data_IF_198534729634
#
_entry.id   IF_198534729634
#
_cell.length_a   1.000
_cell.length_b   1.000
_cell.length_c   1.000
_cell.angle_alpha   90.00
_cell.angle_beta   90.00
_cell.angle_gamma   90.00
#
_symmetry.space_group_name_H-M   'P 1'
#
loop_
_entity.id
_entity.type
_entity.pdbx_description
1 polymer ?
#
# COMPACT_ATOMS: atom_id res chain seq x y z
N UNK A 1 -16.07 -14.47 -5.85
CA UNK A 1 -15.20 -14.05 -6.84
C UNK A 1 -14.83 -13.18 -6.69
N UNK A 2 -13.95 -12.81 -5.76
CA UNK A 2 -14.05 -11.38 -5.08
C UNK A 2 -12.97 -10.87 -6.13
N UNK A 3 -13.63 -9.37 -6.80
CA UNK A 3 -12.70 -8.59 -7.98
C UNK A 3 -11.64 -8.08 -7.08
N UNK A 4 -10.29 -8.57 -8.27
CA UNK A 4 -9.26 -8.28 -7.41
C UNK A 4 -8.88 -7.02 -8.18
N UNK A 5 -8.93 -5.94 -8.10
CA UNK A 5 -9.19 -4.18 -8.40
C UNK A 5 -7.97 -3.81 -8.72
N UNK A 6 -6.71 -4.29 -8.64
CA UNK A 6 -5.49 -3.82 -8.56
C UNK A 6 -4.37 -5.13 -9.46
N UNK A 7 -3.37 -4.69 -9.97
CA UNK A 7 -2.70 -5.31 -10.59
C UNK A 7 -1.22 -4.90 -9.79
N UNK A 8 -0.60 -5.62 -9.65
CA UNK A 8 1.05 -5.65 -9.00
C UNK A 8 2.07 -5.53 -10.04
N UNK A 9 2.60 -4.71 -9.98
CA UNK A 9 3.91 -4.42 -10.96
C UNK A 9 5.56 -4.49 -10.63
N UNK A 10 5.76 -4.67 -9.44
CA UNK A 10 6.87 -5.10 -9.10
C UNK A 10 7.77 -6.27 -9.42
N UNK A 11 8.75 -5.92 -9.84
CA UNK A 11 9.92 -7.40 -10.04
C UNK A 11 9.87 -7.49 -8.88
N UNK A 12 9.36 -8.36 -7.85
CA UNK A 12 9.54 -9.06 -6.51
C UNK A 12 8.44 -10.25 -6.34
N UNK A 13 9.70 -10.80 -5.81
CA UNK A 13 8.52 -12.45 -6.08
C UNK A 13 8.31 -13.12 -6.41
N UNK A 14 8.61 -12.75 -8.03
CA UNK A 14 7.94 -13.00 -9.46
C UNK A 14 6.73 -13.06 -9.65
N UNK A 15 5.93 -11.93 -8.91
CA UNK A 15 4.66 -11.79 -8.96
C UNK A 15 3.89 -10.59 -9.92
N UNK A 16 5.09 -10.03 -10.55
CA UNK A 16 4.49 -8.95 -11.46
C UNK A 16 3.50 -9.28 -12.59
N UNK A 17 2.16 -8.05 -12.76
CA UNK A 17 1.07 -8.57 -13.31
C UNK A 17 0.09 -9.10 -12.98
N UNK A 18 0.58 -10.02 -11.40
CA UNK A 18 -0.19 -10.56 -11.34
C UNK A 18 -2.08 -9.51 -10.34
N UNK A 19 -3.20 -10.39 -10.52
CA UNK A 19 -4.11 -9.29 -10.17
C UNK A 19 -4.05 -9.60 -8.67
N UNK A 20 -4.64 -8.74 -7.98
CA UNK A 20 -4.78 -8.50 -5.98
C UNK A 20 -5.91 -8.01 -5.68
N UNK A 21 -5.82 -7.80 -4.32
CA UNK A 21 -6.73 -6.88 -3.98
C UNK A 21 -6.32 -6.65 -2.56
N UNK A 22 -6.58 -5.23 -2.20
CA UNK A 22 -5.84 -4.58 -0.80
C UNK A 22 -6.50 -4.69 -0.01
N UNK A 23 -6.60 -5.17 1.36
CA UNK A 23 -7.19 -5.91 2.38
C UNK A 23 -6.91 -4.91 3.65
N UNK A 24 -5.65 -3.93 3.64
CA UNK A 24 -5.35 -2.46 4.54
C UNK A 24 -4.71 -1.74 4.21
N UNK A 25 -4.57 -0.80 4.47
CA UNK A 25 -3.59 0.38 3.82
C UNK A 25 -3.21 1.39 5.23
N UNK A 26 -2.01 1.44 4.97
CA UNK A 26 -1.74 2.97 6.04
C UNK A 26 -2.30 3.51 5.96
N UNK A 27 -2.83 4.60 6.99
CA UNK A 27 -3.54 6.01 7.37
C UNK A 27 -2.41 7.01 7.50
N UNK A 28 -2.33 7.94 7.08
CA UNK A 28 -1.22 9.37 8.23
C UNK A 28 -1.84 9.32 9.50
N UNK A 29 -0.92 8.96 10.45
CA UNK A 29 -0.68 9.72 11.68
C UNK A 29 -0.56 10.84 12.43
N UNK A 30 -1.37 11.55 13.88
CA UNK A 30 -0.94 12.49 13.81
C UNK A 30 0.30 12.54 14.00
N UNK A 31 1.12 14.27 13.49
CA UNK A 31 2.36 14.55 14.51
C UNK A 31 2.69 13.76 15.87
N UNK A 32 3.63 13.37 16.04
CA UNK A 32 3.59 12.69 17.57
C UNK A 32 4.11 13.51 18.26
N UNK A 33 4.75 14.85 17.89
CA UNK A 33 4.97 16.12 19.10
C UNK A 33 5.05 17.52 17.98
N UNK A 34 4.81 18.67 18.91
CA UNK A 34 5.51 19.85 17.82
C UNK A 34 6.63 20.33 18.84
N UNK A 35 7.77 20.72 18.29
CA UNK A 35 8.94 21.31 18.93
C UNK A 35 9.01 23.04 18.77
N UNK A 36 8.82 23.69 20.20
CA UNK A 36 8.65 25.13 19.86
C UNK A 36 9.96 25.90 18.94
N UNK A 37 9.94 26.28 18.24
CA UNK A 37 11.19 27.14 17.47
C UNK A 37 11.09 26.27 16.45
N UNK A 38 10.69 25.04 16.22
CA UNK A 38 11.13 24.24 15.04
C UNK A 38 9.71 23.73 14.07
N UNK A 39 9.60 24.74 13.48
CA UNK A 39 8.60 24.39 12.25
C UNK A 39 7.26 23.97 12.63
N UNK A 40 6.36 23.78 11.66
CA UNK A 40 5.03 22.88 11.79
C UNK A 40 5.44 21.21 11.57
N UNK A 41 4.78 20.47 13.34
CA UNK A 41 4.85 19.15 13.02
C UNK A 41 4.25 18.39 11.30
N UNK A 42 4.93 17.79 11.35
CA UNK A 42 4.56 16.72 9.92
C UNK A 42 3.83 15.78 10.10
N UNK A 43 2.93 15.62 9.42
CA UNK A 43 2.44 13.91 10.33
C UNK A 43 2.74 12.76 9.26
N UNK A 44 3.54 11.78 9.68
CA UNK A 44 3.73 9.84 8.96
C UNK A 44 3.10 10.34 8.20
N UNK A 45 3.28 9.93 6.89
CA UNK A 45 2.66 9.67 5.92
C UNK A 45 3.43 8.36 5.39
N UNK A 46 2.82 7.27 5.75
CA UNK A 46 3.23 6.21 5.51
C UNK A 46 2.37 5.31 3.86
N UNK A 47 3.05 5.05 3.18
CA UNK A 47 2.56 4.20 2.08
C UNK A 47 2.72 2.81 2.05
N UNK A 48 2.23 1.96 2.98
CA UNK A 48 2.54 0.62 3.12
C UNK A 48 0.69 -0.02 2.79
N UNK A 49 0.50 -1.07 1.75
CA UNK A 49 -0.43 -2.00 1.65
C UNK A 49 -0.38 -3.26 1.72
N UNK A 50 -1.15 -3.80 2.89
CA UNK A 50 -1.77 -5.16 2.49
C UNK A 50 -1.78 -5.68 1.00
N UNK A 51 -1.47 -7.25 0.31
CA UNK A 51 -2.18 -7.01 -0.54
C UNK A 51 -2.35 -8.57 -0.34
N UNK A 52 -3.44 -9.05 -1.14
CA UNK A 52 -3.26 -10.37 -1.46
C UNK A 52 -4.06 -10.91 -2.86
N UNK A 53 -3.40 -12.37 -3.09
CA UNK A 53 -3.25 -12.82 -4.28
C UNK A 53 -4.91 -13.64 -4.67
N UNK A 54 -4.79 -14.37 -5.99
CA UNK A 54 -5.49 -15.04 -6.19
C UNK A 54 -5.32 -16.66 -5.26
N UNK A 55 -4.37 -16.64 -5.63
CA UNK A 55 -3.75 -18.54 -4.72
C UNK A 55 -3.67 -18.11 -3.27
N UNK A 56 -4.53 -16.74 -2.20
CA UNK A 56 -4.47 -16.68 -0.99
C UNK A 56 -2.84 -16.05 -0.26
N UNK A 57 -1.96 -15.87 -1.43
CA UNK A 57 -0.94 -15.48 -0.62
C UNK A 57 -0.99 -14.06 -0.58
N UNK A 58 -0.47 -13.43 0.48
CA UNK A 58 -0.57 -12.15 1.34
C UNK A 58 1.00 -11.46 1.66
N UNK A 59 0.87 -9.90 1.38
CA UNK A 59 2.52 -9.56 2.05
C UNK A 59 1.91 -8.41 2.32
N UNK A 60 2.76 -7.33 2.77
CA UNK A 60 2.89 -5.76 2.84
C UNK A 60 4.28 -5.43 1.70
N UNK A 61 3.14 -4.48 1.25
CA UNK A 61 4.15 -3.94 -0.05
C UNK A 61 4.09 -2.56 -0.30
N UNK A 62 4.58 -1.71 -0.76
CA UNK A 62 4.04 0.05 -0.94
C UNK A 62 3.04 -0.09 -2.11
N UNK A 63 2.31 0.66 -1.41
CA UNK A 63 0.87 1.01 -2.20
C UNK A 63 1.70 1.92 -4.26
N UNK A 64 2.90 2.02 -3.98
CA UNK A 64 3.10 2.10 -5.19
C UNK A 64 3.28 1.37 -6.60
N UNK A 65 3.51 0.00 -5.52
CA UNK A 65 3.60 -1.34 -6.08
C UNK A 65 2.18 -2.05 -6.94
N UNK A 66 1.44 -1.42 -6.75
CA UNK A 66 0.03 -1.48 -7.59
C UNK A 66 -0.60 -0.98 -8.50
N UNK A 67 -1.26 -1.13 -9.49
CA UNK A 67 -2.09 -0.17 -10.12
C UNK A 67 -3.39 -0.79 -10.31
N UNK A 68 -4.31 0.30 -10.56
CA UNK A 68 -5.57 -0.17 -10.86
C UNK A 68 -5.90 -1.00 -11.67
N UNK A 69 -6.46 -2.01 -11.89
CA UNK A 69 -7.26 -2.59 -13.29
C UNK A 69 -7.35 -1.19 -14.28
N UNK A 70 -7.50 -1.81 -14.99
CA UNK A 70 -8.76 -1.25 -16.00
C UNK A 70 -9.85 -1.80 -16.64
N UNK A 71 -10.82 -1.19 -16.40
CA UNK A 71 -12.22 -1.57 -16.35
C UNK A 71 -12.35 -2.62 -17.96
#
# INVERSE_FOLDING_TARGET
MDALPYIYRWDRHGRKGQPCVVTARSKPGAAPFALPGFGRAKPARFNSVRVEFADGYAMVTSGNAIRKAKP
#
